data_IF_865011736921
#
_entry.id   IF_865011736921
#
_cell.length_a   1.000
_cell.length_b   1.000
_cell.length_c   1.000
_cell.angle_alpha   90.00
_cell.angle_beta   90.00
_cell.angle_gamma   90.00
#
_symmetry.space_group_name_H-M   'P 1'
#
loop_
_entity.id
_entity.type
_entity.pdbx_description
1 polymer ?
#
# COMPACT_ATOMS: atom_id res chain seq x y z
N UNK A 1 37.43 43.53 -1.44
CA UNK A 1 36.29 42.68 -1.39
C UNK A 1 35.86 41.90 -2.65
N UNK A 2 35.71 43.08 -3.84
CA UNK A 2 36.20 41.88 -4.80
C UNK A 2 37.59 40.88 -5.64
N UNK A 3 38.13 40.89 -5.12
CA UNK A 3 39.35 39.80 -4.89
C UNK A 3 38.92 38.48 -3.96
N UNK A 4 38.40 39.09 -3.19
CA UNK A 4 37.82 37.47 -2.15
C UNK A 4 36.69 37.03 -2.60
N UNK A 5 35.97 37.85 -3.32
CA UNK A 5 34.71 36.86 -4.25
C UNK A 5 35.39 36.27 -5.62
N UNK A 6 36.18 37.22 -6.16
CA UNK A 6 36.75 36.44 -7.62
C UNK A 6 37.69 34.94 -7.17
N UNK A 7 37.86 34.93 -5.79
CA UNK A 7 39.04 33.94 -5.65
C UNK A 7 38.19 32.71 -5.65
N UNK A 8 36.88 32.53 -4.46
CA UNK A 8 36.18 31.83 -3.82
C UNK A 8 35.46 31.39 -5.34
N UNK A 9 34.97 32.12 -6.31
CA UNK A 9 34.13 32.03 -7.95
C UNK A 9 35.29 31.19 -8.45
N UNK A 10 36.33 31.50 -8.42
CA UNK A 10 37.75 30.38 -9.23
C UNK A 10 37.72 29.36 -8.67
N UNK A 11 37.46 29.19 -7.09
CA UNK A 11 38.03 27.57 -6.58
C UNK A 11 36.48 26.76 -7.14
N UNK A 12 35.58 27.64 -6.69
CA UNK A 12 34.49 26.53 -6.91
C UNK A 12 34.16 26.30 -8.44
N UNK A 13 34.49 27.03 -9.35
CA UNK A 13 34.80 26.69 -10.90
C UNK A 13 35.89 25.52 -11.50
N UNK A 14 37.02 25.50 -10.47
CA UNK A 14 37.91 24.02 -10.83
C UNK A 14 37.90 23.44 -9.94
N UNK A 15 37.13 23.26 -9.19
CA UNK A 15 37.32 22.10 -7.64
C UNK A 15 35.89 20.88 -8.58
N UNK A 16 35.51 21.53 -9.28
CA UNK A 16 34.09 20.98 -9.75
C UNK A 16 34.46 19.68 -11.00
N UNK A 17 36.14 19.26 -11.28
CA UNK A 17 36.16 17.72 -11.72
C UNK A 17 37.14 17.37 -11.04
N UNK A 18 36.79 16.31 -10.17
CA UNK A 18 37.71 15.35 -9.64
C UNK A 18 37.51 13.93 -11.09
N UNK A 19 38.67 13.67 -11.09
CA UNK A 19 38.77 12.73 -12.07
C UNK A 19 38.35 11.24 -11.46
N UNK A 20 37.90 10.61 -12.14
CA UNK A 20 37.57 9.23 -11.33
C UNK A 20 38.15 8.25 -11.45
N UNK A 21 38.41 8.46 -9.67
CA UNK A 21 39.33 7.56 -9.61
C UNK A 21 38.57 6.00 -9.58
N UNK A 22 39.26 5.10 -10.51
CA UNK A 22 38.84 3.55 -10.59
C UNK A 22 38.74 3.04 -9.67
N UNK A 23 37.91 2.74 -9.10
CA UNK A 23 37.40 1.40 -8.57
C UNK A 23 38.14 0.35 -8.37
N UNK A 24 39.11 -0.26 -7.71
CA UNK A 24 39.54 -1.30 -7.39
C UNK A 24 38.53 -2.15 -6.84
N UNK A 25 37.86 -3.31 -7.35
CA UNK A 25 37.32 -3.82 -6.85
C UNK A 25 38.10 -4.55 -5.85
N UNK A 26 37.18 -4.81 -4.64
CA UNK A 26 37.94 -5.86 -3.80
C UNK A 26 37.58 -7.55 -3.56
N UNK A 27 38.70 -8.38 -4.00
CA UNK A 27 38.48 -9.74 -3.78
C UNK A 27 37.36 -10.61 -2.67
N UNK A 28 36.42 -11.20 -3.67
CA UNK A 28 35.43 -11.83 -2.43
C UNK A 28 36.26 -13.13 -1.48
N UNK A 29 35.86 -12.51 -0.31
CA UNK A 29 36.24 -13.47 0.74
C UNK A 29 34.99 -14.47 1.04
N UNK A 30 35.25 -16.03 0.66
CA UNK A 30 33.96 -16.59 1.21
C UNK A 30 33.59 -16.48 2.66
N UNK A 31 31.94 -16.07 2.33
CA UNK A 31 31.29 -15.67 3.32
C UNK A 31 30.97 -17.44 4.43
N UNK A 32 31.25 -16.83 6.30
CA UNK A 32 29.94 -18.55 6.25
C UNK A 32 28.80 -18.44 5.76
N UNK A 33 28.49 -19.86 5.67
CA UNK A 33 27.63 -20.75 5.76
C UNK A 33 26.69 -20.04 6.65
N UNK A 34 26.17 -19.06 6.93
CA UNK A 34 25.04 -18.59 8.00
C UNK A 34 23.23 -19.98 7.39
N UNK A 35 23.53 -21.48 8.42
CA UNK A 35 22.36 -21.51 8.21
C UNK A 35 21.21 -20.51 8.80
N UNK A 36 19.91 -20.44 7.59
CA UNK A 36 19.09 -19.78 7.79
C UNK A 36 18.13 -20.71 8.66
N UNK A 37 18.03 -20.07 10.16
CA UNK A 37 16.53 -20.84 10.47
C UNK A 37 15.48 -19.21 10.85
N UNK A 38 16.13 -18.37 10.19
CA UNK A 38 14.99 -17.61 10.05
C UNK A 38 13.53 -17.84 9.64
N UNK A 39 12.34 -17.68 10.49
CA UNK A 39 11.16 -17.91 9.89
C UNK A 39 10.76 -17.74 8.57
N UNK A 40 10.26 -18.57 7.57
CA UNK A 40 10.69 -18.10 5.88
C UNK A 40 9.47 -17.57 5.79
N UNK A 41 9.68 -15.70 5.85
CA UNK A 41 9.34 -14.80 5.72
C UNK A 41 8.54 -14.68 4.47
N UNK A 42 6.84 -15.40 4.21
CA UNK A 42 6.36 -15.49 2.87
C UNK A 42 5.76 -14.14 2.59
N UNK A 43 6.85 -13.40 1.30
CA UNK A 43 6.55 -12.25 1.21
C UNK A 43 5.43 -12.60 -0.37
N UNK A 44 4.31 -12.10 0.61
CA UNK A 44 2.67 -12.43 -0.51
C UNK A 44 2.39 -11.24 -1.67
N UNK A 45 3.48 -11.35 -2.41
CA UNK A 45 3.25 -10.74 -3.62
C UNK A 45 2.49 -10.80 -4.78
N UNK A 46 1.96 -12.36 -5.01
CA UNK A 46 0.95 -12.88 -5.90
C UNK A 46 -0.38 -12.79 -5.07
N UNK A 47 -1.44 -12.36 -6.09
CA UNK A 47 -2.56 -12.42 -5.45
C UNK A 47 -3.02 -13.59 -5.62
N UNK A 48 -3.60 -13.93 -4.55
CA UNK A 48 -4.36 -15.64 -4.22
C UNK A 48 -5.18 -15.88 -5.67
N UNK A 49 -5.76 -16.36 -6.58
CA UNK A 49 -6.58 -16.86 -6.92
C UNK A 49 -8.13 -17.22 -6.29
N UNK A 50 -8.74 -16.29 -6.24
CA UNK A 50 -10.11 -16.19 -5.75
C UNK A 50 -10.92 -17.18 -5.80
N UNK A 51 -10.07 -17.75 -7.10
CA UNK A 51 -11.79 -18.55 -7.57
C UNK A 51 -11.38 -19.96 -6.19
N UNK A 52 -10.40 -20.42 -5.94
CA UNK A 52 -10.53 -21.43 -4.84
C UNK A 52 -10.92 -21.57 -3.46
N UNK A 53 -10.92 -19.96 -3.38
CA UNK A 53 -11.42 -19.49 -1.82
C UNK A 53 -13.00 -19.23 -1.90
N UNK A 54 -13.88 -19.46 -3.25
CA UNK A 54 -15.28 -19.67 -3.65
C UNK A 54 -15.70 -20.96 -3.61
N UNK A 55 -15.23 -21.68 -3.97
CA UNK A 55 -15.75 -23.32 -4.37
C UNK A 55 -15.28 -23.93 -3.07
N UNK A 56 -14.53 -23.70 -1.65
CA UNK A 56 -14.14 -24.02 -0.85
C UNK A 56 -15.63 -23.41 0.44
N UNK A 57 -15.84 -21.95 -0.14
CA UNK A 57 -16.85 -21.54 0.89
C UNK A 57 -18.08 -22.11 0.44
N UNK A 58 -18.26 -22.11 -0.72
CA UNK A 58 -19.83 -22.81 -1.71
C UNK A 58 -19.70 -24.90 -1.00
N UNK A 59 -18.92 -25.29 -0.41
CA UNK A 59 -18.68 -26.94 -0.43
C UNK A 59 -19.28 -26.78 1.42
N UNK A 60 -18.75 -25.96 2.02
CA UNK A 60 -18.64 -25.77 3.37
C UNK A 60 -20.00 -25.07 3.82
N UNK A 61 -20.67 -24.34 2.94
CA UNK A 61 -22.30 -24.13 3.24
C UNK A 61 -23.13 -25.18 2.63
N UNK A 62 -22.94 -25.88 1.33
CA UNK A 62 -23.71 -27.11 0.91
C UNK A 62 -24.06 -27.96 2.51
N UNK A 63 -22.33 -28.23 3.07
CA UNK A 63 -22.29 -29.32 4.05
C UNK A 63 -23.08 -28.58 5.27
N UNK A 64 -23.84 -27.51 5.47
CA UNK A 64 -23.84 -26.65 6.54
C UNK A 64 -25.51 -27.10 6.33
N UNK A 65 -26.13 -26.76 5.14
CA UNK A 65 -27.41 -26.85 4.71
C UNK A 65 -27.77 -28.45 4.78
N UNK A 66 -26.91 -29.21 4.36
CA UNK A 66 -27.14 -31.01 4.97
C UNK A 66 -27.39 -31.13 5.81
N UNK A 67 -26.77 -30.72 7.06
CA UNK A 67 -26.72 -30.96 8.29
C UNK A 67 -28.07 -30.42 9.24
N UNK A 68 -28.61 -29.29 8.55
CA UNK A 68 -30.05 -28.19 8.70
C UNK A 68 -31.16 -28.96 8.73
N UNK A 69 -31.32 -30.14 7.92
CA UNK A 69 -32.37 -30.89 7.58
C UNK A 69 -32.69 -32.06 9.13
N UNK A 70 -33.32 -31.65 10.00
CA UNK A 70 -34.26 -31.87 11.22
C UNK A 70 -35.65 -31.99 10.90
N UNK A 71 -36.28 -33.02 10.65
CA UNK A 71 -37.98 -32.49 9.81
C UNK A 71 -38.80 -31.97 11.85
N UNK A 72 -38.72 -30.84 11.63
CA UNK A 72 -39.60 -29.92 12.22
C UNK A 72 -40.95 -30.33 12.03
N UNK A 73 -41.96 -30.48 12.88
CA UNK A 73 -42.99 -30.87 12.35
C UNK A 73 -44.02 -29.64 11.89
N UNK A 74 -44.18 -29.51 10.69
CA UNK A 74 -45.29 -28.28 10.26
C UNK A 74 -46.63 -28.27 10.70
N UNK A 75 -47.06 -27.44 11.19
CA UNK A 75 -48.17 -26.92 11.43
C UNK A 75 -49.28 -26.96 10.14
N UNK A 76 -50.31 -27.73 10.09
CA UNK A 76 -51.43 -27.80 9.13
C UNK A 76 -51.57 -26.83 8.30
N UNK A 77 -51.81 -26.92 6.69
CA UNK A 77 -52.33 -26.19 6.14
C UNK A 77 -53.75 -25.28 6.07
N UNK A 78 -53.63 -23.73 6.50
CA UNK A 78 -55.02 -23.05 6.35
C UNK A 78 -54.96 -23.21 4.68
N UNK A 79 -56.35 -22.93 4.33
CA UNK A 79 -56.14 -22.53 2.83
C UNK A 79 -56.01 -20.92 2.37
N UNK A 80 -55.17 -21.26 1.41
CA UNK A 80 -54.79 -20.00 0.42
C UNK A 80 -55.98 -19.83 -0.46
N UNK A 81 -55.63 -18.48 -0.61
CA UNK A 81 -57.18 -17.89 -1.74
C UNK A 81 -56.51 -18.02 -2.76
N UNK A 82 -57.30 -18.54 -4.21
CA UNK A 82 -57.10 -19.19 -6.03
C UNK A 82 -55.92 -17.26 -6.14
N UNK A 83 -54.93 -17.81 -7.38
CA UNK A 83 -54.41 -17.01 -7.90
C UNK A 83 -55.87 -16.26 -9.28
N UNK A 84 -56.12 -15.38 -8.88
CA UNK A 84 -56.82 -14.58 -10.23
C UNK A 84 -55.76 -14.16 -11.34
N UNK A 85 -56.18 -14.70 -12.08
CA UNK A 85 -55.21 -14.58 -13.65
C UNK A 85 -55.36 -13.07 -14.10
N UNK A 86 -53.91 -12.27 -13.74
CA UNK A 86 -53.90 -10.94 -14.46
C UNK A 86 -54.08 -10.87 -15.94
N UNK A 87 -55.25 -10.48 -16.48
CA UNK A 87 -55.58 -10.07 -17.55
C UNK A 87 -54.53 -9.34 -18.57
N UNK A 88 -53.35 -9.34 -19.50
CA UNK A 88 -52.48 -8.67 -19.99
C UNK A 88 -53.35 -7.60 -20.80
N UNK A 89 -53.23 -6.44 -20.56
CA UNK A 89 -53.31 -5.05 -21.35
C UNK A 89 -52.99 -4.99 -22.75
N UNK A 90 -52.91 -4.67 -23.77
CA UNK A 90 -52.42 -4.55 -24.70
C UNK A 90 -51.37 -3.04 -24.69
N UNK A 91 -50.28 -3.37 -24.64
CA UNK A 91 -49.39 -2.38 -24.78
C UNK A 91 -49.53 -1.40 -26.09
N UNK A 92 -49.25 -0.02 -26.19
CA UNK A 92 -49.05 0.78 -27.79
C UNK A 92 -47.51 1.00 -27.89
N UNK A 93 -47.57 0.43 -29.13
CA UNK A 93 -46.31 0.32 -30.44
C UNK A 93 -45.67 1.56 -29.94
N UNK A 94 -44.74 1.88 -29.39
CA UNK A 94 -43.75 2.83 -29.71
C UNK A 94 -42.74 2.89 -30.63
N UNK A 95 -42.33 3.65 -31.50
CA UNK A 95 -41.48 3.93 -32.19
C UNK A 95 -39.74 3.17 -32.06
N UNK A 96 -38.80 2.46 -32.27
CA UNK A 96 -37.70 1.84 -31.92
C UNK A 96 -37.01 3.66 -31.91
N UNK A 97 -36.40 3.80 -30.63
CA UNK A 97 -35.13 4.43 -29.52
C UNK A 97 -33.96 3.40 -30.54
N UNK A 98 -33.17 3.69 -31.47
CA UNK A 98 -31.94 3.12 -31.57
C UNK A 98 -31.35 2.96 -30.53
N UNK A 99 -31.19 2.30 -29.31
CA UNK A 99 -29.91 2.28 -28.32
C UNK A 99 -28.56 2.17 -28.73
N UNK A 100 -28.09 2.87 -28.68
CA UNK A 100 -26.14 2.71 -29.50
C UNK A 100 -26.13 1.60 -28.70
N UNK A 101 -26.21 0.18 -29.18
CA UNK A 101 -26.21 -1.12 -28.55
C UNK A 101 -24.51 -1.13 -28.40
N UNK A 102 -23.25 -0.44 -29.07
CA UNK A 102 -22.12 -0.64 -29.08
C UNK A 102 -21.26 -0.21 -27.81
N UNK A 103 -21.91 0.37 -26.64
CA UNK A 103 -21.21 0.99 -25.26
C UNK A 103 -21.93 -0.45 -24.77
N UNK A 104 -23.22 -1.01 -24.55
CA UNK A 104 -23.45 -2.00 -23.40
C UNK A 104 -22.98 -3.44 -23.50
N UNK A 105 -22.03 -3.84 -24.49
CA UNK A 105 -21.36 -5.29 -24.88
C UNK A 105 -19.68 -5.01 -24.17
N UNK A 106 -19.03 -4.33 -23.13
CA UNK A 106 -18.03 -3.86 -23.44
C UNK A 106 -18.25 -3.31 -21.57
N UNK A 107 -19.03 -3.22 -20.74
CA UNK A 107 -19.66 -2.53 -19.35
C UNK A 107 -19.60 -4.50 -18.58
N UNK A 108 -18.85 -4.54 -18.05
CA UNK A 108 -18.72 -5.54 -16.87
C UNK A 108 -19.75 -5.34 -16.17
N UNK A 109 -20.40 -4.04 -15.72
CA UNK A 109 -20.90 -3.85 -14.39
C UNK A 109 -22.37 -3.20 -15.49
N UNK A 110 -23.64 -3.49 -14.77
CA UNK A 110 -24.46 -2.83 -15.41
C UNK A 110 -24.91 -1.09 -14.53
N UNK A 111 -25.53 -0.81 -15.71
CA UNK A 111 -25.56 1.48 -15.34
C UNK A 111 -26.01 1.28 -13.77
N UNK A 112 -27.19 0.26 -13.59
CA UNK A 112 -27.95 0.22 -12.55
C UNK A 112 -26.95 0.27 -10.98
N UNK A 113 -25.86 -0.61 -11.24
CA UNK A 113 -24.90 -1.49 -9.88
C UNK A 113 -23.89 -0.31 -10.10
N UNK A 114 -23.38 0.60 -10.97
CA UNK A 114 -22.58 1.63 -11.12
C UNK A 114 -23.46 2.91 -10.20
N UNK A 115 -24.28 2.98 -10.74
CA UNK A 115 -24.94 4.30 -9.53
C UNK A 115 -25.12 4.26 -8.62
N UNK A 116 -25.53 2.83 -7.67
CA UNK A 116 -25.67 2.46 -6.63
C UNK A 116 -24.38 2.15 -5.81
N UNK A 117 -23.19 1.92 -6.74
CA UNK A 117 -21.88 1.64 -5.91
C UNK A 117 -21.06 3.05 -6.24
N UNK A 118 -21.47 4.16 -6.48
CA UNK A 118 -21.14 5.65 -6.12
C UNK A 118 -20.75 5.73 -4.80
N UNK A 119 -22.20 6.05 -3.98
CA UNK A 119 -22.03 6.44 -2.99
C UNK A 119 -21.35 5.70 -1.77
N UNK A 120 -21.05 4.51 -1.76
CA UNK A 120 -20.07 3.74 -1.05
C UNK A 120 -18.75 4.26 -1.38
N UNK A 121 -18.60 4.47 -2.61
CA UNK A 121 -17.13 4.52 -3.05
C UNK A 121 -16.66 5.46 -2.88
N UNK A 122 -17.34 6.81 -2.80
CA UNK A 122 -17.42 8.27 -2.41
C UNK A 122 -17.51 8.45 -0.51
N UNK A 123 -17.89 7.79 -0.11
CA UNK A 123 -18.37 7.76 1.30
C UNK A 123 -16.62 6.81 1.47
N UNK A 124 -16.11 6.01 1.35
CA UNK A 124 -14.70 5.31 1.41
C UNK A 124 -13.67 6.40 0.97
N UNK A 125 -14.26 7.25 -0.13
CA UNK A 125 -12.73 7.71 -0.35
C UNK A 125 -12.83 9.28 0.87
N UNK A 126 -14.08 9.54 1.13
CA UNK A 126 -13.90 10.85 2.18
C UNK A 126 -13.65 10.55 3.58
N UNK A 127 -13.16 9.45 3.85
CA UNK A 127 -12.45 8.64 5.03
C UNK A 127 -11.18 8.31 4.47
N UNK A 128 -10.53 8.35 3.68
CA UNK A 128 -9.12 8.08 3.00
C UNK A 128 -8.38 9.96 3.02
N UNK A 129 -8.76 10.70 3.47
CA UNK A 129 -8.32 12.20 3.33
C UNK A 129 -9.02 13.02 4.67
N UNK A 130 -8.12 13.27 5.70
CA UNK A 130 -7.97 14.27 6.24
C UNK A 130 -6.45 14.09 6.85
N UNK A 131 -5.74 14.66 5.98
CA UNK A 131 -3.86 14.75 6.40
C UNK A 131 -3.85 16.05 7.34
N UNK A 132 -3.95 15.90 8.79
CA UNK A 132 -3.71 17.10 9.25
C UNK A 132 -2.75 18.14 9.34
N UNK A 133 -2.45 19.50 9.29
CA UNK A 133 -1.60 19.98 8.47
C UNK A 133 -0.06 20.10 9.12
N UNK A 134 -0.20 19.23 10.39
CA UNK A 134 1.13 19.08 10.96
C UNK A 134 1.38 17.37 10.53
N UNK A 135 0.23 16.60 10.00
CA UNK A 135 1.35 15.15 10.25
C UNK A 135 0.75 14.72 8.51
N UNK A 136 1.89 13.92 8.31
CA UNK A 136 1.45 13.59 6.82
C UNK A 136 0.54 12.54 6.69
N UNK A 137 -0.70 12.64 7.12
CA UNK A 137 -1.79 11.77 7.90
C UNK A 137 -1.69 10.29 7.45
N UNK A 138 -0.82 9.70 6.82
CA UNK A 138 0.04 8.60 6.69
C UNK A 138 0.51 7.86 8.09
N UNK A 139 0.80 6.53 7.99
CA UNK A 139 1.66 5.61 8.98
C UNK A 139 2.97 6.43 8.80
N UNK A 140 3.60 6.67 8.13
CA UNK A 140 4.78 7.02 8.05
C UNK A 140 4.85 8.38 9.13
N UNK A 141 4.15 9.31 8.43
CA UNK A 141 3.97 10.48 9.45
C UNK A 141 3.79 9.90 11.24
N UNK A 142 2.92 9.15 11.65
CA UNK A 142 2.80 8.65 12.97
C UNK A 142 4.09 7.64 13.48
N UNK A 143 4.68 6.68 12.45
CA UNK A 143 5.96 6.61 12.85
C UNK A 143 7.43 7.13 13.48
N UNK A 144 6.63 8.70 12.35
CA UNK A 144 8.34 9.46 12.34
C UNK A 144 8.21 10.06 13.65
N UNK A 145 7.03 10.65 14.01
CA UNK A 145 6.72 11.36 15.31
C UNK A 145 6.78 10.35 16.51
N UNK A 146 6.56 9.06 16.31
CA UNK A 146 6.74 8.31 17.78
C UNK A 146 8.39 7.74 17.24
N UNK A 147 9.21 7.90 16.69
CA UNK A 147 10.45 7.49 16.55
C UNK A 147 11.07 9.12 17.21
N UNK A 148 11.16 9.83 17.08
CA UNK A 148 11.61 11.25 16.88
C UNK A 148 12.72 11.49 18.41
N UNK A 149 11.59 11.41 19.48
CA UNK A 149 11.88 11.79 20.57
C UNK A 149 13.15 10.61 20.83
N UNK A 150 12.72 9.13 20.50
CA UNK A 150 13.65 8.10 20.80
C UNK A 150 15.37 8.24 20.12
N UNK A 151 15.19 8.87 18.99
CA UNK A 151 16.79 9.16 17.97
C UNK A 151 16.96 10.11 18.61
N UNK A 152 16.56 11.33 19.06
CA UNK A 152 16.94 12.36 19.67
C UNK A 152 17.58 12.26 21.20
N UNK A 153 16.71 11.19 22.32
CA UNK A 153 17.91 11.12 23.03
C UNK A 153 18.96 10.01 22.75
N UNK A 154 18.76 9.36 21.83
CA UNK A 154 20.25 8.19 21.84
C UNK A 154 20.82 9.32 21.02
N UNK A 155 21.10 10.24 20.06
CA UNK A 155 21.81 11.74 19.73
C UNK A 155 22.43 12.10 20.68
N UNK A 156 21.35 12.28 21.52
CA UNK A 156 21.75 13.53 22.89
C UNK A 156 22.80 12.43 23.71
N UNK A 157 22.79 11.47 23.85
CA UNK A 157 23.63 10.45 24.86
C UNK A 157 24.76 10.09 23.91
N UNK A 158 24.61 9.69 22.79
CA UNK A 158 25.82 9.14 22.53
C UNK A 158 26.42 9.74 21.18
N UNK A 159 26.01 11.31 20.51
CA UNK A 159 26.83 11.84 19.77
C UNK A 159 28.30 12.48 20.47
N UNK A 160 27.80 13.06 21.57
CA UNK A 160 28.76 13.90 22.11
C UNK A 160 30.42 12.78 21.80
N UNK A 161 30.26 11.74 22.64
CA UNK A 161 31.41 10.61 22.45
C UNK A 161 31.98 10.07 21.26
N UNK A 162 31.24 10.03 20.16
CA UNK A 162 31.45 10.12 18.95
C UNK A 162 32.35 11.25 18.10
N UNK A 163 31.77 12.37 18.39
CA UNK A 163 32.56 13.68 17.82
C UNK A 163 33.99 13.95 18.66
N UNK A 164 34.05 13.55 19.80
CA UNK A 164 35.19 13.25 20.53
C UNK A 164 35.96 12.66 20.10
N UNK A 165 35.80 11.44 19.78
CA UNK A 165 36.37 10.43 18.94
C UNK A 165 37.24 11.00 17.90
N UNK A 166 36.13 11.35 16.95
CA UNK A 166 36.59 11.89 15.74
C UNK A 166 37.55 13.02 15.66
N UNK A 167 37.70 13.85 16.62
CA UNK A 167 37.96 15.09 16.62
C UNK A 167 39.45 14.82 17.21
N UNK A 168 39.53 14.04 18.17
CA UNK A 168 40.77 13.68 18.79
C UNK A 168 41.79 12.41 17.25
N UNK A 169 40.60 11.59 16.54
CA UNK A 169 41.67 11.40 15.41
C UNK A 169 41.93 12.44 14.33
N UNK A 170 41.63 13.54 14.04
CA UNK A 170 41.88 14.82 13.35
C UNK A 170 42.61 15.58 13.57
N UNK A 171 43.27 15.86 15.16
CA UNK A 171 44.12 16.63 15.79
C UNK A 171 45.36 15.28 16.18
N UNK A 172 45.02 14.68 15.70
CA UNK A 172 46.14 13.45 15.95
C UNK A 172 46.60 13.18 14.62
N UNK A 173 45.84 13.72 13.85
CA UNK A 173 46.31 13.59 11.80
C UNK A 173 46.72 15.05 11.71
N UNK A 174 46.48 16.17 11.88
CA UNK A 174 47.34 17.27 11.76
C UNK A 174 48.47 17.62 12.51
N UNK A 175 48.64 17.03 13.85
CA UNK A 175 49.97 16.96 14.47
C UNK A 175 51.45 16.22 13.59
N UNK A 176 50.25 15.18 12.85
CA UNK A 176 51.21 14.27 12.20
C UNK A 176 51.92 15.02 10.75
N UNK A 177 51.05 16.03 10.28
CA UNK A 177 51.32 16.21 9.33
C UNK A 177 51.91 17.29 9.34
N UNK A 178 52.08 18.22 10.66
CA UNK A 178 52.47 19.50 10.52
C UNK A 178 54.01 19.39 11.57
N UNK A 179 54.66 18.35 11.20
CA UNK A 179 56.41 17.59 12.14
C UNK A 179 56.42 17.36 10.41
#
# INVERSE_FOLDING_TARGET
>A
MEEILSSIKRIIAEEGEVPARQRRQPRPVPAPAVEDDSPEVLELSDPMPLRMKVEAAAARAAESAMRAVAPEPAPAPAPAPEPVAHVAAPAPVAPPVQADLDDAEEAIVSPRVAEASRGSLEALSRMMVKPEPTSDGTLEGLVRDMLRPMLREWLDTHLPEMVEAMVAREIARITREGR
#
